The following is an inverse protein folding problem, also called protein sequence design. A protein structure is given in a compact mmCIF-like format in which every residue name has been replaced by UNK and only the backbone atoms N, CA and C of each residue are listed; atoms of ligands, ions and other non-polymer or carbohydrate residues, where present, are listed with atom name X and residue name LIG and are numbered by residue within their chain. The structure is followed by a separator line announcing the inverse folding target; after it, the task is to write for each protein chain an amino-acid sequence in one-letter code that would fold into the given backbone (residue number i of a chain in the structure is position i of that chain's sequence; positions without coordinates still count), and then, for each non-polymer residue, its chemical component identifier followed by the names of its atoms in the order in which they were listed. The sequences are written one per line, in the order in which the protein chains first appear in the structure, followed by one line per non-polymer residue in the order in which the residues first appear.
data_IF_887755947271
#
_entry.id   IF_887755947271
#
_cell.length_a   1.000
_cell.length_b   1.000
_cell.length_c   1.000
_cell.angle_alpha   90.00
_cell.angle_beta   90.00
_cell.angle_gamma   90.00
#
_symmetry.space_group_name_H-M   'P 1'
#
loop_
_entity.id
_entity.type
_entity.pdbx_description
1 polymer ?
#
# COMPACT_ATOMS: atom_id res chain seq x y z
N UNK A 1 -1.08 25.47 -14.18
CA UNK A 1 -1.73 24.10 -14.59
C UNK A 1 -2.41 23.64 -12.99
N UNK A 2 -3.59 23.78 -13.13
CA UNK A 2 -4.26 23.15 -11.30
C UNK A 2 -3.69 21.65 -11.24
N UNK A 3 -3.38 21.19 -10.56
CA UNK A 3 -3.32 20.26 -10.20
C UNK A 3 -4.27 19.38 -9.48
N UNK A 4 -4.68 18.38 -10.25
CA UNK A 4 -5.84 17.89 -9.82
C UNK A 4 -5.74 17.28 -8.24
N UNK A 5 -6.88 17.24 -7.45
CA UNK A 5 -6.82 17.35 -5.98
C UNK A 5 -6.23 15.39 -5.57
N UNK A 6 -5.60 15.39 -4.81
CA UNK A 6 -4.98 14.66 -4.30
C UNK A 6 -6.05 13.28 -3.96
N UNK A 7 -6.92 13.37 -3.76
CA UNK A 7 -7.74 12.63 -3.71
C UNK A 7 -9.13 12.12 -5.29
N UNK A 8 -9.27 13.28 -5.89
CA UNK A 8 -9.62 12.74 -7.38
C UNK A 8 -8.11 11.77 -7.99
N UNK A 9 -7.20 12.48 -7.77
CA UNK A 9 -6.32 11.96 -8.52
C UNK A 9 -6.19 10.26 -7.99
N UNK A 10 -6.17 9.86 -6.65
CA UNK A 10 -6.24 8.33 -6.17
C UNK A 10 -6.99 7.95 -6.11
N UNK A 11 -8.50 8.68 -7.03
CA UNK A 11 -9.96 8.09 -7.03
C UNK A 11 -9.21 7.73 -8.55
N UNK A 12 -9.07 7.95 -9.41
CA UNK A 12 -8.81 7.66 -10.95
C UNK A 12 -7.05 6.62 -10.77
N UNK A 13 -6.88 6.59 -10.09
CA UNK A 13 -5.70 5.53 -9.89
C UNK A 13 -6.82 3.90 -9.53
N UNK A 14 -7.53 4.29 -8.55
CA UNK A 14 -8.73 2.94 -7.89
C UNK A 14 -9.59 2.36 -9.15
N UNK A 15 -10.29 3.27 -9.86
CA UNK A 15 -10.82 3.05 -11.17
C UNK A 15 -10.20 2.16 -11.95
N UNK A 16 -8.61 3.00 -12.20
CA UNK A 16 -7.58 2.14 -13.28
C UNK A 16 -6.85 0.91 -12.85
N UNK A 17 -6.70 0.93 -11.58
CA UNK A 17 -5.47 -0.17 -11.48
C UNK A 17 -5.99 -0.82 -10.22
N UNK A 18 -7.49 -0.47 -9.50
CA UNK A 18 -7.88 -1.33 -8.11
C UNK A 18 -7.68 -2.51 -8.62
N UNK A 19 -8.08 -3.16 -9.75
CA UNK A 19 -8.06 -4.69 -9.63
C UNK A 19 -6.80 -5.39 -9.91
N UNK A 20 -5.91 -4.24 -10.44
CA UNK A 20 -4.24 -4.67 -11.00
C UNK A 20 -3.94 -5.07 -9.56
N UNK A 21 -3.80 -4.00 -8.60
CA UNK A 21 -3.68 -4.07 -7.41
C UNK A 21 -4.11 -5.22 -6.34
N UNK A 22 -5.03 -5.52 -6.34
CA UNK A 22 -5.97 -6.63 -5.84
C UNK A 22 -5.31 -7.87 -6.11
N UNK A 23 -5.41 -8.35 -7.50
CA UNK A 23 -4.76 -9.59 -7.63
C UNK A 23 -3.69 -9.60 -8.09
N UNK A 24 -2.46 -8.72 -7.84
CA UNK A 24 -1.07 -8.52 -7.68
C UNK A 24 -0.72 -9.14 -5.88
N UNK A 25 -1.38 -8.42 -5.79
CA UNK A 25 -1.93 -8.58 -3.59
C UNK A 25 -1.54 -10.04 -3.74
N UNK A 26 -3.14 -10.28 -4.09
CA UNK A 26 -3.53 -12.07 -4.16
C UNK A 26 -2.72 -12.92 -4.61
N UNK A 27 -1.74 -12.92 -5.34
CA UNK A 27 -0.50 -13.27 -6.30
C UNK A 27 0.32 -13.51 -5.24
N UNK A 28 0.51 -12.56 -4.09
CA UNK A 28 1.72 -12.89 -3.23
C UNK A 28 0.93 -13.49 -1.92
N UNK A 29 -0.11 -13.02 -1.48
CA UNK A 29 -0.33 -13.56 0.23
C UNK A 29 -1.33 -15.10 -0.18
N UNK A 30 -1.81 -15.38 -1.03
CA UNK A 30 -2.94 -16.17 -1.63
C UNK A 30 -4.20 -15.91 -0.56
N UNK A 31 -4.80 -15.22 0.06
CA UNK A 31 -5.55 -14.72 1.30
C UNK A 31 -6.51 -13.86 0.59
N UNK A 32 -7.56 -14.30 0.40
CA UNK A 32 -8.42 -12.83 -0.07
C UNK A 32 -8.79 -11.58 0.70
N UNK A 33 -9.00 -11.83 2.28
CA UNK A 33 -9.38 -11.07 3.32
C UNK A 33 -8.11 -9.98 3.23
N UNK A 34 -7.22 -10.87 3.34
CA UNK A 34 -5.66 -10.10 3.81
C UNK A 34 -5.54 -8.62 2.54
N UNK A 35 -5.94 -9.60 1.06
CA UNK A 35 -5.36 -8.64 0.17
C UNK A 35 -6.65 -7.79 -0.34
N UNK A 36 -7.81 -8.12 0.55
CA UNK A 36 -8.83 -6.51 0.47
C UNK A 36 -8.48 -5.01 0.96
N UNK A 37 -7.62 -6.30 2.69
CA UNK A 37 -7.14 -5.41 3.42
C UNK A 37 -5.88 -4.13 3.05
N UNK A 38 -5.19 -5.09 2.44
CA UNK A 38 -3.91 -4.47 1.43
C UNK A 38 -3.73 -3.70 0.35
N UNK A 39 -4.91 -3.83 -0.05
CA UNK A 39 -5.44 -2.87 -1.33
C UNK A 39 -5.63 -1.68 -0.92
N UNK A 40 -6.42 -1.65 0.24
CA UNK A 40 -6.79 -0.50 0.80
C UNK A 40 -6.07 -0.01 1.70
N UNK A 41 -5.04 -0.42 2.37
CA UNK A 41 -3.88 0.13 2.60
C UNK A 41 -2.75 0.52 1.32
N UNK A 42 -2.70 -0.12 0.55
CA UNK A 42 -1.86 0.46 -0.86
C UNK A 42 -2.83 2.12 -1.08
N UNK A 43 -3.82 2.26 -1.11
CA UNK A 43 -4.50 3.04 -1.74
C UNK A 43 -4.35 4.47 -0.71
N UNK A 44 -4.56 4.19 0.59
CA UNK A 44 -4.69 4.63 1.88
C UNK A 44 -2.78 5.33 1.52
N UNK A 45 -2.20 5.19 1.24
CA UNK A 45 -0.76 5.06 1.27
C UNK A 45 -0.11 6.21 0.26
N UNK A 46 -0.92 5.52 -1.40
CA UNK A 46 -0.91 6.50 -2.67
C UNK A 46 -1.53 7.63 -1.99
N UNK A 47 -3.01 8.54 -1.51
CA UNK A 47 -3.28 9.08 -0.60
C UNK A 47 -2.51 10.41 -0.50
N UNK A 48 -1.88 9.91 1.04
CA UNK A 48 -0.74 10.74 1.41
C UNK A 48 0.40 10.71 0.59
N UNK A 49 0.89 10.08 -0.39
CA UNK A 49 2.06 10.38 -1.13
C UNK A 49 1.27 11.00 -2.38
N UNK A 50 1.14 11.40 -3.15
CA UNK A 50 1.04 11.04 -4.10
C UNK A 50 1.40 12.58 -4.46
N UNK A 51 0.81 13.95 -4.04
CA UNK A 51 1.74 15.08 -4.17
C UNK A 51 3.19 14.94 -4.27
N UNK A 52 3.82 14.54 -3.12
CA UNK A 52 5.35 14.40 -2.90
C UNK A 52 5.38 13.72 -4.41
N UNK A 53 5.15 12.53 -4.56
CA UNK A 53 5.40 11.84 -5.43
C UNK A 53 5.42 12.36 -6.88
N UNK A 54 4.22 12.95 -7.19
CA UNK A 54 3.97 13.87 -8.59
C UNK A 54 5.28 15.25 -8.62
N UNK A 55 5.86 15.76 -7.65
CA UNK A 55 6.66 16.70 -7.13
C UNK A 55 7.85 16.38 -7.33
N UNK A 56 7.90 15.62 -6.93
CA UNK A 56 9.58 14.82 -7.23
C UNK A 56 9.44 14.01 -8.74
N UNK A 57 8.55 13.86 -9.32
CA UNK A 57 9.12 13.14 -10.99
C UNK A 57 8.76 14.15 -11.69
N UNK A 58 7.68 14.90 -11.68
CA UNK A 58 7.29 16.33 -13.00
C UNK A 58 6.66 15.64 -13.53
N UNK A 59 6.84 15.87 -15.47
CA UNK A 59 6.54 15.20 -15.96
C UNK A 59 6.44 13.88 -16.57
N UNK A 60 7.91 13.55 -15.30
CA UNK A 60 7.97 12.02 -15.73
C UNK A 60 7.16 10.76 -14.96
N UNK A 61 6.11 11.55 -14.11
CA UNK A 61 5.15 10.67 -13.10
C UNK A 61 4.93 9.47 -13.86
N UNK A 62 5.52 8.58 -13.49
CA UNK A 62 4.58 7.06 -14.02
C UNK A 62 4.18 6.06 -12.91
N UNK A 63 2.06 6.93 -12.89
CA UNK A 63 1.33 6.48 -11.76
C UNK A 63 1.32 5.02 -11.52
N UNK A 64 1.16 4.21 -12.91
CA UNK A 64 1.20 2.48 -12.50
C UNK A 64 2.77 2.16 -11.88
N UNK A 65 3.27 2.53 -11.77
CA UNK A 65 5.24 1.82 -11.37
C UNK A 65 5.04 2.56 -10.38
N UNK A 66 4.39 3.35 -9.76
CA UNK A 66 4.58 4.32 -8.52
C UNK A 66 3.79 3.20 -7.45
N UNK A 67 2.73 2.71 -8.28
CA UNK A 67 1.26 2.57 -6.97
C UNK A 67 1.67 1.31 -7.00
N UNK A 68 2.67 0.45 -8.19
CA UNK A 68 2.77 -1.63 -7.71
C UNK A 68 4.08 -1.31 -7.12
N UNK A 69 4.80 0.22 -6.84
CA UNK A 69 5.69 -0.15 -6.05
C UNK A 69 5.34 0.14 -4.50
N UNK A 70 4.59 1.10 -4.21
CA UNK A 70 3.53 1.18 -2.53
C UNK A 70 2.92 -0.39 -2.50
N UNK A 71 2.51 -0.95 -3.33
CA UNK A 71 1.60 -2.15 -3.37
C UNK A 71 2.44 -3.65 -2.65
N UNK A 72 3.43 -3.54 -3.29
CA UNK A 72 4.71 -4.27 -3.35
C UNK A 72 5.47 -4.13 -1.99
N UNK A 73 5.47 -2.72 -1.32
CA UNK A 73 5.78 -2.24 -0.16
C UNK A 73 5.47 -2.70 1.36
N UNK A 74 3.77 -2.73 0.91
CA UNK A 74 2.72 -2.62 1.72
C UNK A 74 2.48 -4.61 1.87
N UNK A 75 2.49 -5.35 1.22
CA UNK A 75 2.69 -6.58 1.29
C UNK A 75 3.64 -7.24 2.48
N UNK A 76 5.09 -6.55 1.74
CA UNK A 76 6.47 -6.95 2.27
C UNK A 76 6.74 -6.22 3.92
N UNK A 77 5.92 -4.75 4.36
CA UNK A 77 5.52 -4.45 6.11
C UNK A 77 4.74 -5.65 6.37
N UNK A 78 3.71 -5.98 5.69
CA UNK A 78 2.52 -6.92 6.60
C UNK A 78 3.17 -8.17 7.36
N UNK A 79 4.14 -8.79 5.71
CA UNK A 79 5.07 -9.82 6.40
C UNK A 79 5.91 -9.84 7.50
N UNK A 80 6.93 -8.30 7.15
CA UNK A 80 7.46 -8.43 8.47
C UNK A 80 6.60 -8.84 9.99
N UNK A 81 5.62 -7.60 9.58
CA UNK A 81 4.98 -7.69 10.85
C UNK A 81 4.56 -8.62 11.21
N UNK A 82 4.14 -9.65 10.87
CA UNK A 82 3.80 -11.35 10.96
C UNK A 82 4.93 -11.87 11.67
N UNK A 83 6.27 -12.08 10.83
CA UNK A 83 7.38 -12.74 11.18
C UNK A 83 7.80 -11.96 12.83
N UNK A 84 7.62 -10.79 13.13
CA UNK A 84 8.05 -10.26 14.39
C UNK A 84 7.01 -10.65 15.13
N UNK A 85 5.49 -10.72 15.36
CA UNK A 85 4.87 -11.41 15.86
C UNK A 85 5.09 -12.86 16.90
N UNK A 86 5.81 -13.88 15.26
CA UNK A 86 5.97 -15.13 15.64
C UNK A 86 6.93 -15.42 16.86
N UNK A 87 7.63 -14.20 17.00
CA UNK A 87 9.24 -14.29 17.26
C UNK A 87 8.88 -14.12 18.35
N UNK A 88 8.12 -12.99 19.08
CA UNK A 88 8.03 -12.30 20.24
C UNK A 88 7.84 -13.56 21.29
N UNK A 89 8.85 -14.23 22.26
CA UNK A 89 7.92 -15.11 22.98
C UNK A 89 7.19 -14.53 24.31
N UNK A 90 5.99 -15.15 24.56
CA UNK A 90 4.58 -14.81 25.53
C UNK A 90 5.37 -14.25 26.74
N UNK A 91 6.47 -14.86 27.40
CA UNK A 91 7.12 -14.47 28.52
C UNK A 91 7.70 -12.49 28.69
N UNK A 92 7.48 -12.10 27.12
CA UNK A 92 8.19 -11.17 27.40
C UNK A 92 6.43 -9.49 27.15
N UNK A 93 5.07 -10.43 27.12
CA UNK A 93 3.97 -9.83 26.82
C UNK A 93 3.36 -9.72 28.20
N UNK A 94 3.89 -10.12 29.58
CA UNK A 94 3.52 -10.41 30.61
C UNK A 94 4.27 -9.52 31.81
N UNK A 95 5.39 -8.72 31.15
CA UNK A 95 6.49 -7.27 31.64
C UNK A 95 5.67 -6.08 31.35
N UNK A 96 4.25 -6.08 31.77
CA UNK A 96 3.18 -5.00 31.56
C UNK A 96 2.60 -4.45 33.18
N UNK A 97 2.73 -4.85 33.90
CA UNK A 97 2.25 -4.15 35.34
C UNK A 97 3.13 -2.07 35.71
#
# INVERSE_FOLDING_TARGET
MDMIPADQAVEELIHKYGRLVFHTIYGMTGDWEESQDLTQDTFHQALKSIDAARSASGTQFREKAWLMSIALNTVRMQRRRRGLFRFIPFSRMQKGN
#
